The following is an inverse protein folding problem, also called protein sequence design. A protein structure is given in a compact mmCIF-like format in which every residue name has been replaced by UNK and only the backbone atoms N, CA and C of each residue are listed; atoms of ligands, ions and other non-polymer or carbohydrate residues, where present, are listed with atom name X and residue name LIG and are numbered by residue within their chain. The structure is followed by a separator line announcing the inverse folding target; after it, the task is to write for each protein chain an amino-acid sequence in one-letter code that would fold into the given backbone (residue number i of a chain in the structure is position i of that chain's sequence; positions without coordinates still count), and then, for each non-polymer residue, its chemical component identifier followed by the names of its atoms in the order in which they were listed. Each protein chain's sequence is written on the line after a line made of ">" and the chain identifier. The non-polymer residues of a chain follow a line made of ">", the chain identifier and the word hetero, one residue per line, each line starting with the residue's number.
data_IF_219590849064
#
_entry.id   IF_219590849064
#
_cell.length_a   1.000
_cell.length_b   1.000
_cell.length_c   1.000
_cell.angle_alpha   90.00
_cell.angle_beta   90.00
_cell.angle_gamma   90.00
#
_symmetry.space_group_name_H-M   'P 1'
#
loop_
_entity.id
_entity.type
_entity.pdbx_description
1 polymer ?
#
# COMPACT_ATOMS: atom_id res chain seq x y z
N UNK A 1 -3.17 -17.99 3.81
CA UNK A 1 -1.96 -17.48 2.81
C UNK A 1 -2.22 -16.01 2.30
N UNK A 2 -1.35 -14.90 2.69
CA UNK A 2 -1.26 -14.01 2.50
C UNK A 2 -0.88 -13.76 1.30
N UNK A 3 -2.38 -12.25 0.51
CA UNK A 3 -1.44 -12.15 -0.95
C UNK A 3 0.08 -11.47 -1.28
N UNK A 4 0.44 -12.04 -2.24
CA UNK A 4 2.08 -11.01 -2.74
C UNK A 4 1.58 -10.17 -3.90
N UNK A 5 1.96 -8.81 -3.37
CA UNK A 5 1.23 -7.35 -4.33
C UNK A 5 2.89 -7.34 -5.15
N UNK A 6 2.48 -6.73 -5.97
CA UNK A 6 3.45 -6.20 -7.21
C UNK A 6 3.61 -4.28 -6.83
N UNK A 7 4.99 -4.52 -5.93
CA UNK A 7 5.68 -3.15 -5.42
C UNK A 7 5.93 -2.14 -6.66
N UNK A 8 6.35 -3.15 -7.49
CA UNK A 8 7.17 -1.29 -8.47
C UNK A 8 7.96 -2.57 -10.09
N UNK A 9 8.72 -1.87 -10.78
CA UNK A 9 9.55 -2.17 -12.09
C UNK A 9 10.45 -2.02 -11.36
N UNK A 10 11.29 -1.89 -10.33
CA UNK A 10 13.20 -1.68 -9.81
C UNK A 10 12.63 -2.66 -8.45
N UNK A 11 14.23 -2.98 -8.09
CA UNK A 11 13.84 -3.93 -6.95
C UNK A 11 13.49 -5.51 -7.08
N UNK A 12 12.99 -6.01 -8.36
CA UNK A 12 12.43 -6.98 -8.62
C UNK A 12 12.54 -7.83 -8.13
N UNK A 13 13.89 -8.12 -7.57
CA UNK A 13 13.79 -9.58 -6.54
C UNK A 13 14.41 -9.08 -5.03
N UNK A 14 13.53 -7.98 -4.29
CA UNK A 14 13.77 -7.68 -3.39
C UNK A 14 12.19 -7.75 -3.01
N UNK A 15 12.03 -8.40 -1.14
CA UNK A 15 10.75 -8.44 -0.56
C UNK A 15 10.65 -7.50 0.23
N UNK A 16 9.68 -6.41 0.38
CA UNK A 16 9.36 -5.99 1.38
C UNK A 16 8.05 -6.29 1.69
N UNK A 17 7.91 -6.09 3.61
CA UNK A 17 6.88 -6.02 4.52
C UNK A 17 7.19 -5.21 5.28
N UNK A 18 5.35 -4.63 4.93
CA UNK A 18 4.17 -3.22 5.59
C UNK A 18 3.54 -4.13 6.67
N UNK A 19 3.86 -3.31 7.68
CA UNK A 19 2.81 -4.07 8.63
C UNK A 19 2.23 -2.44 9.44
N UNK A 20 1.91 -2.86 10.70
CA UNK A 20 1.09 -1.75 11.63
C UNK A 20 1.48 -2.39 13.25
N UNK A 21 3.02 -2.85 13.16
CA UNK A 21 2.77 -3.56 14.62
C UNK A 21 4.09 -2.92 14.94
N UNK A 22 4.13 -1.43 15.75
CA UNK A 22 5.45 -1.18 16.41
C UNK A 22 6.33 -2.01 17.24
N UNK A 23 5.68 -3.00 18.00
CA UNK A 23 6.70 -4.12 18.54
C UNK A 23 7.08 -4.83 17.90
N UNK A 24 7.29 -5.40 16.56
CA UNK A 24 8.02 -5.94 15.49
C UNK A 24 10.20 -4.80 15.86
N UNK A 25 10.56 -5.66 15.97
CA UNK A 25 12.17 -5.05 15.82
C UNK A 25 12.41 -5.12 14.23
N UNK A 26 13.77 -4.06 13.91
CA UNK A 26 13.91 -4.37 12.72
C UNK A 26 13.35 -3.56 11.52
N UNK A 27 12.21 -2.86 12.50
CA UNK A 27 11.25 -1.99 10.93
C UNK A 27 11.75 -0.78 11.34
N UNK A 28 11.72 -0.39 10.24
CA UNK A 28 11.48 1.49 9.66
C UNK A 28 10.31 1.96 10.11
N UNK A 29 10.14 2.96 10.96
CA UNK A 29 9.15 3.50 10.87
C UNK A 29 8.63 4.86 9.31
N UNK A 30 7.68 4.45 8.40
CA UNK A 30 7.39 4.73 7.13
C UNK A 30 6.48 6.22 7.76
N UNK A 31 5.78 6.30 8.47
CA UNK A 31 4.68 7.35 8.86
C UNK A 31 4.45 7.58 10.35
N UNK A 32 3.91 8.69 10.92
CA UNK A 32 3.89 9.05 12.32
C UNK A 32 2.27 8.38 13.17
N UNK A 33 1.67 7.47 11.79
CA UNK A 33 0.88 6.29 12.05
C UNK A 33 1.23 4.95 12.22
N UNK A 34 2.22 4.78 12.15
CA UNK A 34 2.90 3.74 12.90
C UNK A 34 3.09 2.41 11.98
N UNK A 35 3.22 3.05 10.27
CA UNK A 35 3.32 2.37 9.59
C UNK A 35 5.08 2.00 9.11
N UNK A 36 5.14 0.20 9.24
CA UNK A 36 6.33 -0.21 9.57
C UNK A 36 6.83 -0.93 8.40
N UNK A 37 8.17 -0.60 7.44
CA UNK A 37 8.64 -1.19 6.85
C UNK A 37 9.86 -1.94 7.36
N UNK A 38 10.05 -3.73 6.72
CA UNK A 38 10.55 -4.65 7.42
C UNK A 38 9.96 -5.26 8.40
N UNK A 39 11.50 -5.48 9.15
CA UNK A 39 11.23 -6.57 10.36
C UNK A 39 10.97 -8.06 10.44
N UNK A 40 10.46 -8.52 8.87
CA UNK A 40 10.13 -9.86 9.06
C UNK A 40 10.89 -10.93 9.76
N UNK A 41 11.48 -10.90 9.25
CA UNK A 41 12.77 -12.10 10.36
C UNK A 41 12.34 -12.12 11.88
N UNK A 42 12.19 -10.93 12.78
CA UNK A 42 11.81 -11.00 13.97
C UNK A 42 10.26 -11.12 13.84
N UNK A 43 9.01 -10.81 13.26
CA UNK A 43 8.10 -11.18 13.48
C UNK A 43 7.61 -12.67 12.61
N UNK A 44 8.60 -13.26 12.04
CA UNK A 44 7.97 -14.72 11.18
C UNK A 44 8.10 -15.52 12.60
N UNK A 45 8.46 -15.88 13.69
CA UNK A 45 8.43 -16.92 14.87
C UNK A 45 7.34 -16.10 15.94
N UNK A 46 7.19 -15.06 15.87
CA UNK A 46 5.43 -14.61 16.72
C UNK A 46 4.45 -14.76 15.56
N UNK A 47 4.18 -14.97 14.43
CA UNK A 47 3.32 -15.10 13.36
C UNK A 47 2.88 -16.72 13.44
N UNK A 48 4.42 -17.41 13.59
CA UNK A 48 4.39 -19.09 14.00
C UNK A 48 3.73 -19.43 14.97
N UNK A 49 3.77 -19.09 16.01
CA UNK A 49 3.28 -19.16 17.59
C UNK A 49 1.97 -18.54 17.80
N UNK A 50 1.40 -17.38 16.82
CA UNK A 50 0.12 -16.99 16.79
C UNK A 50 -0.04 -16.29 17.90
N UNK A 51 1.38 -15.17 18.45
CA UNK A 51 1.06 -14.47 19.15
C UNK A 51 0.97 -12.80 18.15
N UNK A 52 1.39 -13.16 16.74
CA UNK A 52 1.15 -12.00 15.89
C UNK A 52 0.12 -12.34 15.10
N UNK A 53 -1.06 -11.38 14.56
CA UNK A 53 -1.98 -11.99 13.81
C UNK A 53 -1.41 -12.07 12.36
N UNK A 54 -1.53 -12.69 11.28
CA UNK A 54 -0.63 -12.95 10.00
C UNK A 54 -1.18 -11.81 9.00
N UNK A 55 -2.27 -11.60 9.19
CA UNK A 55 -3.64 -10.26 8.29
C UNK A 55 -2.51 -8.75 8.77
N UNK A 56 -2.16 -8.66 9.72
CA UNK A 56 -1.49 -7.29 9.72
C UNK A 56 0.37 -7.11 9.26
N UNK A 57 0.62 -8.41 8.53
CA UNK A 57 1.71 -7.84 7.13
C UNK A 57 1.19 -8.20 5.96
N UNK A 58 1.75 -7.42 5.24
CA UNK A 58 1.71 -6.84 3.35
C UNK A 58 2.92 -7.38 2.92
N UNK A 59 3.51 -8.03 1.61
CA UNK A 59 4.18 -8.30 1.40
C UNK A 59 4.11 -8.09 -0.21
N UNK A 60 5.53 -6.92 -0.66
CA UNK A 60 5.19 -5.96 -1.94
C UNK A 60 6.89 -6.66 -3.05
N UNK A 61 6.58 -7.12 -3.97
CA UNK A 61 7.74 -7.82 -4.58
C UNK A 61 7.95 -6.33 -5.33
N UNK A 62 9.47 -5.94 -5.26
CA UNK A 62 9.77 -4.71 -6.10
C UNK A 62 9.20 -3.63 -5.46
N UNK A 63 9.73 -2.53 -5.74
CA UNK A 63 9.65 -1.10 -5.54
C UNK A 63 9.12 -0.05 -6.51
N UNK A 64 9.11 1.05 -6.94
CA UNK A 64 9.02 2.33 -7.67
C UNK A 64 10.08 3.34 -7.00
N UNK A 65 11.10 3.74 -7.63
CA UNK A 65 12.04 4.46 -7.21
C UNK A 65 12.14 6.36 -7.66
N UNK A 66 12.10 7.06 -7.25
CA UNK A 66 12.71 7.87 -8.06
C UNK A 66 13.77 8.38 -7.43
N UNK A 67 14.60 9.06 -8.78
CA UNK A 67 15.59 9.96 -8.40
C UNK A 67 15.24 11.20 -7.70
N UNK A 68 16.08 11.83 -7.08
CA UNK A 68 16.02 12.95 -6.11
C UNK A 68 15.81 14.35 -6.99
N UNK A 69 14.62 14.74 -6.65
CA UNK A 69 13.80 16.12 -7.47
C UNK A 69 12.86 15.10 -8.21
N UNK A 70 13.04 13.88 -8.66
CA UNK A 70 12.26 13.57 -10.08
C UNK A 70 10.30 13.34 -9.29
N UNK A 71 10.30 12.87 -8.45
CA UNK A 71 8.75 12.60 -7.62
C UNK A 71 8.40 13.98 -7.43
N UNK A 72 9.40 15.10 -7.57
CA UNK A 72 8.63 16.76 -7.14
C UNK A 72 8.09 17.14 -8.39
N UNK A 73 8.97 16.97 -9.58
CA UNK A 73 8.55 17.59 -10.86
C UNK A 73 7.26 16.51 -11.63
N UNK A 74 7.40 15.73 -11.00
CA UNK A 74 6.12 14.44 -11.93
C UNK A 74 4.95 15.03 -11.27
N UNK A 75 4.87 15.09 -9.63
CA UNK A 75 3.82 16.07 -9.06
C UNK A 75 3.33 17.39 -9.56
N UNK A 76 4.69 18.19 -9.83
CA UNK A 76 4.02 19.74 -10.46
C UNK A 76 3.94 19.34 -12.17
N UNK A 77 4.01 18.95 -12.58
CA UNK A 77 3.60 18.44 -13.94
C UNK A 77 2.50 17.98 -14.02
N UNK A 78 1.56 17.22 -13.08
CA UNK A 78 0.26 16.93 -12.45
C UNK A 78 0.20 15.04 -13.04
N UNK A 79 1.56 14.72 -13.19
CA UNK A 79 1.77 13.02 -13.06
C UNK A 79 1.07 12.55 -12.21
N UNK A 80 1.02 12.90 -10.96
CA UNK A 80 0.49 11.89 -9.86
C UNK A 80 -0.62 12.92 -8.90
N UNK A 81 -1.10 12.33 -8.04
CA UNK A 81 -2.68 13.25 -7.53
C UNK A 81 -1.57 12.51 -5.95
N UNK A 82 -1.87 13.39 -4.72
CA UNK A 82 -0.98 13.55 -3.41
C UNK A 82 -2.49 13.39 -2.70
N UNK A 83 -2.44 12.52 -1.81
CA UNK A 83 -3.20 12.12 -0.59
C UNK A 83 -2.52 11.45 0.35
N UNK A 84 -2.96 12.08 2.02
CA UNK A 84 -2.35 11.80 3.14
C UNK A 84 -3.25 10.53 3.22
N UNK A 85 -2.29 9.41 3.24
CA UNK A 85 -2.99 7.75 3.74
C UNK A 85 -2.22 7.45 5.65
N UNK A 86 -3.62 7.34 5.53
CA UNK A 86 -3.04 6.49 7.06
C UNK A 86 -2.91 4.77 7.02
N UNK A 87 -2.40 4.72 8.33
CA UNK A 87 -2.09 3.02 8.11
C UNK A 87 -2.95 2.16 8.42
N UNK A 88 -4.28 2.61 8.46
CA UNK A 88 -5.48 1.79 8.32
C UNK A 88 -5.85 1.31 6.67
N UNK A 89 -5.90 2.10 6.22
CA UNK A 89 -6.34 2.38 4.74
C UNK A 89 -5.08 1.48 3.96
N UNK A 90 -3.95 1.25 4.03
CA UNK A 90 -2.84 0.90 3.54
C UNK A 90 -3.16 -0.56 4.02
N UNK A 91 -3.33 -0.95 5.27
CA UNK A 91 -3.58 -2.49 5.89
C UNK A 91 -4.56 -2.99 5.11
N UNK A 92 -5.70 -2.22 5.01
CA UNK A 92 -6.83 -3.24 4.92
C UNK A 92 -7.03 -3.90 4.44
N UNK A 93 -7.62 -5.06 4.51
CA UNK A 93 -8.09 -6.27 3.69
C UNK A 93 -8.81 -6.26 3.02
N UNK A 94 -8.14 -6.82 1.22
CA UNK A 94 -9.39 -6.42 0.22
C UNK A 94 -9.16 -7.76 -0.29
N UNK A 95 -8.71 -8.99 -0.10
CA UNK A 95 -8.60 -9.97 -0.59
C UNK A 95 -9.36 -10.99 0.00
N UNK A 96 -9.79 -11.44 1.25
CA UNK A 96 -10.26 -12.46 2.23
C UNK A 96 -11.69 -12.27 2.06
N UNK A 97 -12.29 -10.58 1.56
CA UNK A 97 -14.02 -11.11 1.33
C UNK A 97 -14.03 -10.45 -0.14
N UNK A 98 -13.10 -10.51 -0.80
CA UNK A 98 -13.34 -10.42 -2.32
C UNK A 98 -14.48 -11.48 -3.16
N UNK A 99 -15.12 -10.63 -4.07
CA UNK A 99 -16.36 -11.61 -4.31
C UNK A 99 -16.28 -11.39 -6.10
N UNK A 100 -16.46 -11.77 -7.44
CA UNK A 100 -16.60 -11.71 -8.66
C UNK A 100 -17.66 -10.63 -8.71
N UNK A 101 -17.58 -9.59 -9.10
CA UNK A 101 -18.80 -8.50 -9.28
C UNK A 101 -18.29 -7.37 -8.18
N UNK A 102 -17.56 -7.92 -6.95
CA UNK A 102 -17.59 -6.63 -5.73
C UNK A 102 -16.31 -5.73 -5.78
N UNK A 103 -16.53 -4.32 -5.10
CA UNK A 103 -16.20 -3.18 -5.63
C UNK A 103 -14.82 -2.58 -6.06
N UNK A 104 -14.64 -1.91 -7.42
CA UNK A 104 -13.52 -0.87 -7.21
C UNK A 104 -12.56 -0.53 -7.00
N UNK A 105 -11.35 -0.94 -7.43
CA UNK A 105 -9.62 -1.07 -7.30
C UNK A 105 -9.93 0.11 -5.82
N UNK A 106 -8.88 -0.16 -4.89
CA UNK A 106 -7.65 0.86 -4.15
C UNK A 106 -8.17 1.96 -4.21
N UNK A 107 -7.66 2.19 -5.79
CA UNK A 107 -7.87 3.78 -6.36
C UNK A 107 -8.60 4.27 -6.73
N UNK A 108 -10.13 3.86 -6.90
CA UNK A 108 -11.21 4.51 -6.74
C UNK A 108 -11.34 5.07 -5.38
N UNK A 109 -11.41 4.63 -4.64
CA UNK A 109 -11.58 4.79 -3.53
C UNK A 109 -10.64 5.75 -2.62
N UNK A 110 -9.81 5.87 -3.23
CA UNK A 110 -8.58 7.31 -3.35
C UNK A 110 -8.77 8.08 -3.77
N UNK A 111 -9.23 8.22 -5.19
CA UNK A 111 -10.11 9.34 -6.09
C UNK A 111 -10.97 9.87 -5.31
N UNK A 112 -12.01 8.93 -5.07
CA UNK A 112 -13.16 9.33 -3.84
C UNK A 112 -12.83 9.94 -2.82
N UNK A 113 -11.96 9.93 -2.15
CA UNK A 113 -10.96 10.54 -1.26
C UNK A 113 -11.01 12.05 -0.91
N UNK A 114 -9.75 11.65 -2.30
CA UNK A 114 -9.26 13.36 -2.65
C UNK A 114 -10.74 14.19 -3.00
N UNK A 115 -11.87 13.85 -3.39
CA UNK A 115 -13.08 14.83 -3.09
C UNK A 115 -13.81 15.29 -4.60
N UNK A 116 -14.59 16.12 -5.14
CA UNK A 116 -15.36 16.40 -6.16
C UNK A 116 -14.77 16.56 -7.03
N UNK A 117 -13.15 17.49 -6.83
CA UNK A 117 -12.80 17.88 -7.86
C UNK A 117 -12.01 17.12 -8.87
N UNK A 118 -11.89 15.48 -8.21
CA UNK A 118 -11.33 14.60 -9.53
C UNK A 118 -12.47 13.85 -9.84
N UNK A 119 -13.49 13.78 -9.87
CA UNK A 119 -14.84 13.22 -10.39
C UNK A 119 -14.81 13.27 -12.19
N UNK A 120 -14.08 14.42 -12.72
CA UNK A 120 -13.81 13.93 -14.27
C UNK A 120 -12.14 13.11 -14.35
N UNK A 121 -11.52 13.07 -13.73
CA UNK A 121 -10.24 11.19 -13.55
C UNK A 121 -11.00 10.17 -13.73
N UNK A 122 -12.54 10.30 -12.88
CA UNK A 122 -12.70 8.63 -12.43
C UNK A 122 -13.74 8.39 -13.68
N UNK A 123 -14.42 9.80 -14.51
CA UNK A 123 -15.13 9.61 -15.90
C UNK A 123 -14.32 8.79 -16.75
N UNK A 124 -13.29 9.98 -16.90
CA UNK A 124 -11.92 9.35 -17.85
C UNK A 124 -11.67 7.68 -17.79
N UNK A 125 -10.86 7.13 -16.53
CA UNK A 125 -11.26 6.04 -16.91
C UNK A 125 -12.44 4.80 -16.67
N UNK A 126 -13.05 5.50 -16.02
CA UNK A 126 -14.77 4.38 -15.88
C UNK A 126 -15.67 4.66 -16.74
N UNK A 127 -14.96 5.33 -17.97
CA UNK A 127 -16.44 6.37 -18.97
C UNK A 127 -17.32 5.07 -19.86
N UNK A 128 -16.76 3.83 -20.05
CA UNK A 128 -17.42 2.76 -20.43
C UNK A 128 -17.66 1.78 -20.09
N UNK A 129 -18.06 2.21 -18.47
CA UNK A 129 -19.14 1.11 -17.70
C UNK A 129 -20.71 2.13 -17.50
#
# INVERSE_FOLDING_TARGET
>A
ISPLWLGGTEQQNSLFCVHNCPEVTGATELNPDGLMLGGWEAARPKVADSSLAEGRFKFFLGATEWKPGQLQEEIESGAWLVLDCDAELVMKDRVSGWQPGQPKPLWTELVKALGDDFKPIMQMVYADE
#
